data_IF_121350862209
#
_entry.id   IF_121350862209
#
_cell.length_a   1.000
_cell.length_b   1.000
_cell.length_c   1.000
_cell.angle_alpha   90.00
_cell.angle_beta   90.00
_cell.angle_gamma   90.00
#
_symmetry.space_group_name_H-M   'P 1'
#
loop_
_entity.id
_entity.type
_entity.pdbx_description
1 polymer ?
#
# COMPACT_ATOMS: atom_id res chain seq x y z
N UNK A 1 6.36 -0.80 -15.62
CA UNK A 1 5.93 0.69 -15.18
C UNK A 1 6.79 1.14 -14.25
N UNK A 2 7.59 2.24 -14.61
CA UNK A 2 8.46 2.96 -13.65
C UNK A 2 7.58 3.70 -12.40
N UNK A 3 8.01 3.67 -10.99
CA UNK A 3 7.88 4.15 -9.90
C UNK A 3 8.84 5.13 -9.32
N UNK A 4 8.48 5.86 -10.08
CA UNK A 4 9.63 7.24 -9.85
C UNK A 4 8.80 8.53 -9.17
N UNK A 5 7.36 8.68 -8.98
CA UNK A 5 6.83 10.20 -8.33
C UNK A 5 6.71 10.03 -6.96
N UNK A 6 6.93 9.22 -6.25
CA UNK A 6 6.88 9.19 -4.82
C UNK A 6 8.15 8.21 -4.33
N UNK A 7 8.17 9.60 -3.01
CA UNK A 7 9.43 8.53 -2.45
C UNK A 7 9.19 7.57 -1.67
N UNK A 8 10.55 6.27 -1.89
CA UNK A 8 10.68 5.16 -1.70
C UNK A 8 10.98 5.01 -0.26
N UNK A 9 10.88 4.20 0.34
CA UNK A 9 11.17 3.25 1.70
C UNK A 9 11.71 2.40 1.51
N UNK A 10 13.53 2.81 1.39
CA UNK A 10 14.28 2.03 1.47
C UNK A 10 15.37 1.49 2.69
N UNK A 11 16.14 0.36 2.70
CA UNK A 11 16.75 -0.80 3.33
C UNK A 11 17.96 -1.89 3.18
N UNK A 12 18.71 -1.19 3.27
CA UNK A 12 20.00 -2.36 2.84
C UNK A 12 19.33 -3.36 1.40
N UNK A 13 19.22 -1.88 0.56
CA UNK A 13 19.18 -2.05 -0.62
C UNK A 13 18.09 -2.77 -1.34
N UNK A 14 17.02 -3.01 -0.12
CA UNK A 14 15.50 -3.21 -0.32
C UNK A 14 14.57 -2.22 -0.36
N UNK A 15 14.03 -1.99 -1.44
CA UNK A 15 12.42 -1.34 -1.16
C UNK A 15 11.50 -2.00 -0.22
N UNK A 16 10.30 -1.28 0.43
CA UNK A 16 9.48 -2.17 1.27
C UNK A 16 8.07 -1.27 0.49
N UNK A 17 7.33 -2.62 0.44
CA UNK A 17 6.54 -2.71 -0.65
C UNK A 17 4.86 -3.61 0.89
N UNK A 18 4.26 -2.23 0.83
CA UNK A 18 2.91 -2.48 1.64
C UNK A 18 2.11 -3.55 0.41
N UNK A 19 1.75 -4.32 1.16
CA UNK A 19 0.44 -5.24 0.50
C UNK A 19 -0.82 -5.96 1.37
N UNK A 20 -1.76 -5.82 1.00
CA UNK A 20 -2.92 -6.51 2.14
C UNK A 20 -2.92 -7.68 1.51
N UNK A 21 -2.66 -8.89 2.78
CA UNK A 21 -2.52 -10.17 3.04
C UNK A 21 -4.19 -11.00 3.55
N UNK A 22 -4.83 -10.11 3.29
CA UNK A 22 -6.64 -10.54 3.66
C UNK A 22 -8.13 -10.43 2.56
N UNK A 23 -8.59 -11.50 2.59
CA UNK A 23 -9.67 -11.42 2.03
C UNK A 23 -10.57 -10.07 2.42
N UNK A 24 -11.59 -9.33 1.03
CA UNK A 24 -12.62 -8.48 1.52
C UNK A 24 -12.40 -7.34 1.51
N UNK A 25 -10.49 -7.05 1.37
CA UNK A 25 -10.57 -5.54 0.93
C UNK A 25 -8.79 -5.18 0.23
N UNK A 26 -8.78 -4.74 -0.88
CA UNK A 26 -7.70 -4.30 -1.41
C UNK A 26 -6.91 -3.08 -1.11
N UNK A 27 -5.67 -2.93 -1.51
CA UNK A 27 -4.86 -1.19 -0.92
C UNK A 27 -4.39 -0.55 -2.46
N UNK A 28 -3.96 -1.48 -3.29
CA UNK A 28 -3.15 -0.92 -4.39
C UNK A 28 -3.50 -1.53 -5.71
N UNK A 29 -4.55 -1.49 -5.59
CA UNK A 29 -4.91 -2.41 -7.10
C UNK A 29 -5.44 -1.55 -8.48
N UNK A 30 -5.77 -0.03 -7.37
CA UNK A 30 -6.09 0.65 -9.17
C UNK A 30 -4.79 1.88 -8.94
N UNK A 31 -3.81 1.57 -8.18
CA UNK A 31 -2.50 3.11 -8.16
C UNK A 31 -1.39 2.01 -7.37
N UNK A 32 -0.53 1.32 -8.20
CA UNK A 32 0.50 0.94 -7.25
C UNK A 32 1.31 1.56 -6.29
N UNK A 33 1.39 3.31 -6.51
CA UNK A 33 1.94 3.87 -5.17
C UNK A 33 1.76 3.90 -4.14
N UNK A 34 0.33 3.69 -3.93
CA UNK A 34 -0.12 3.71 -2.60
C UNK A 34 0.73 2.23 -2.06
N UNK A 35 1.11 1.09 -2.42
CA UNK A 35 1.78 -0.02 -1.71
C UNK A 35 3.58 0.40 -1.50
N UNK A 36 4.21 1.80 -2.57
CA UNK A 36 4.97 1.97 -2.42
C UNK A 36 5.86 3.49 -1.64
N UNK A 37 4.77 3.88 -1.78
CA UNK A 37 4.66 5.43 -1.09
C UNK A 37 5.48 5.68 0.47
N UNK A 38 6.26 5.98 0.52
CA UNK A 38 7.58 5.61 2.29
C UNK A 38 6.13 7.12 2.80
N UNK A 39 5.66 7.92 2.70
CA UNK A 39 4.86 8.67 3.39
C UNK A 39 4.11 7.78 3.95
N UNK A 40 3.02 7.30 3.18
CA UNK A 40 1.90 5.89 3.13
C UNK A 40 2.54 5.21 4.42
N UNK A 41 3.80 4.14 3.58
CA UNK A 41 4.11 2.96 4.83
C UNK A 41 4.44 3.14 6.07
N UNK A 42 5.52 4.92 6.55
CA UNK A 42 5.55 5.57 7.41
C UNK A 42 4.43 6.33 8.46
N UNK A 43 2.85 6.64 7.69
CA UNK A 43 1.85 6.17 8.16
C UNK A 43 1.19 5.14 9.18
N UNK A 44 1.25 4.32 8.15
CA UNK A 44 0.81 2.90 8.38
C UNK A 44 1.41 2.53 9.80
N UNK A 45 3.09 2.73 9.56
CA UNK A 45 3.84 2.16 10.70
C UNK A 45 3.06 2.49 12.17
N UNK A 46 2.58 4.41 12.16
CA UNK A 46 2.18 4.37 13.45
C UNK A 46 0.93 4.37 13.64
N UNK A 47 0.06 3.61 13.18
CA UNK A 47 -1.10 2.54 13.07
C UNK A 47 -1.51 1.15 13.05
N UNK A 48 0.01 0.93 13.00
CA UNK A 48 -0.44 -0.62 12.79
C UNK A 48 -0.47 -1.43 13.71
N UNK A 49 -0.22 -1.03 15.20
CA UNK A 49 -0.50 -1.85 16.33
C UNK A 49 -1.98 -0.96 16.93
N UNK A 50 -2.72 -0.06 16.40
CA UNK A 50 -3.55 0.36 17.12
C UNK A 50 -4.68 -0.32 16.50
N UNK A 51 -4.96 -1.21 17.03
CA UNK A 51 -5.94 -2.32 16.96
C UNK A 51 -7.42 -0.95 16.22
N UNK A 52 -8.18 -0.87 17.45
CA UNK A 52 -9.48 0.31 17.55
C UNK A 52 -9.22 1.17 16.67
N UNK A 53 -8.29 1.70 16.61
CA UNK A 53 -8.14 2.99 15.08
C UNK A 53 -8.26 1.88 13.70
N UNK A 54 -7.66 0.88 13.37
CA UNK A 54 -7.98 -0.05 12.22
C UNK A 54 -9.20 -0.29 12.27
N UNK A 55 -9.82 -1.26 13.04
CA UNK A 55 -11.34 -1.80 13.35
C UNK A 55 -12.01 -0.24 12.79
N UNK A 56 -12.12 1.27 12.84
CA UNK A 56 -12.53 1.84 13.21
C UNK A 56 -13.18 2.76 11.68
N UNK A 57 -11.63 2.63 11.00
CA UNK A 57 -11.55 2.96 9.74
C UNK A 57 -12.39 2.08 8.53
N UNK A 58 -12.57 0.72 8.81
CA UNK A 58 -13.47 -0.05 8.50
C UNK A 58 -15.18 0.23 8.42
N UNK A 59 -15.59 0.94 9.07
CA UNK A 59 -16.98 1.83 9.38
C UNK A 59 -16.88 3.58 8.45
N UNK A 60 -17.80 3.11 7.54
CA UNK A 60 -18.05 4.34 6.75
C UNK A 60 -18.33 5.86 7.65
N UNK A 61 -18.30 6.90 6.95
CA UNK A 61 -18.20 7.45 7.96
C UNK A 61 -17.94 7.86 9.01
N UNK A 62 -16.76 7.26 9.66
CA UNK A 62 -15.86 7.31 11.13
C UNK A 62 -15.02 8.12 10.61
N UNK A 63 -14.57 8.76 12.01
CA UNK A 63 -13.67 9.92 12.26
C UNK A 63 -12.21 9.69 11.52
N UNK A 64 -12.07 8.29 11.68
CA UNK A 64 -10.54 7.59 11.18
C UNK A 64 -10.65 7.00 10.00
N UNK A 65 -12.13 7.12 9.52
CA UNK A 65 -11.71 6.51 7.98
C UNK A 65 -11.68 7.91 7.15
N UNK A 66 -11.90 8.92 8.03
CA UNK A 66 -11.80 10.18 7.12
C UNK A 66 -10.89 10.96 7.49
N UNK A 67 -9.94 10.99 8.45
CA UNK A 67 -8.88 11.07 8.38
C UNK A 67 -7.65 10.39 7.68
N UNK A 68 -7.83 8.78 7.26
CA UNK A 68 -7.25 8.11 6.35
C UNK A 68 -7.24 9.05 4.86
N UNK A 69 -8.65 8.91 5.06
CA UNK A 69 -9.02 9.48 3.32
C UNK A 69 -8.38 11.03 3.12
N UNK A 70 -8.47 12.12 3.73
CA UNK A 70 -7.68 13.24 4.20
C UNK A 70 -6.59 12.90 3.71
N UNK A 71 -5.93 12.13 4.54
CA UNK A 71 -4.00 12.25 4.49
C UNK A 71 -3.50 12.12 3.15
N UNK A 72 -4.39 10.22 2.14
CA UNK A 72 -4.01 9.71 1.32
C UNK A 72 -4.57 11.49 0.56
N UNK A 73 -5.76 11.94 0.51
CA UNK A 73 -6.22 13.46 -0.28
C UNK A 73 -4.76 14.07 -0.60
N UNK A 74 -3.98 14.47 0.44
CA UNK A 74 -3.29 15.32 0.96
C UNK A 74 -1.80 15.06 -0.18
N UNK A 75 -1.63 13.61 0.15
CA UNK A 75 -0.48 13.39 -0.86
C UNK A 75 -0.98 12.92 -2.35
N UNK A 76 -1.80 13.81 -2.57
CA UNK A 76 -2.58 13.91 -4.14
C UNK A 76 -2.86 12.50 -4.80
N UNK A 77 -3.28 11.75 -4.19
CA UNK A 77 -4.39 10.52 -4.74
C UNK A 77 -5.56 10.54 -4.91
N UNK A 78 -6.05 10.32 -5.80
CA UNK A 78 -7.41 10.62 -6.19
C UNK A 78 -8.41 9.17 -5.43
N UNK A 79 -9.44 9.92 -4.84
CA UNK A 79 -10.52 9.27 -3.72
C UNK A 79 -11.34 8.04 -4.32
N UNK A 80 -10.87 7.73 -5.40
CA UNK A 80 -11.57 7.10 -6.71
C UNK A 80 -11.26 5.74 -7.09
N UNK A 81 -9.67 5.61 -6.71
CA UNK A 81 -8.59 4.63 -6.59
C UNK A 81 -7.94 4.05 -5.35
N UNK A 82 -8.37 4.37 -4.16
CA UNK A 82 -8.22 3.72 -3.37
C UNK A 82 -9.33 3.52 -2.42
N UNK A 83 -9.48 2.50 -1.62
CA UNK A 83 -10.47 2.06 -0.46
C UNK A 83 -9.44 2.00 0.72
N UNK A 84 -10.35 3.07 1.62
CA UNK A 84 -9.65 3.23 3.19
C UNK A 84 -10.50 2.00 3.29
N UNK A 85 -11.10 1.13 3.59
CA UNK A 85 -11.54 -0.36 4.16
C UNK A 85 -9.94 -0.97 3.94
N UNK A 86 -9.14 -1.40 3.04
CA UNK A 86 -8.15 -1.27 2.91
C UNK A 86 -6.80 -1.04 4.11
N UNK A 87 -7.05 -0.02 4.67
CA UNK A 87 -6.25 0.14 5.76
C UNK A 87 -6.48 -0.23 6.91
N UNK A 88 -5.84 -1.58 7.42
CA UNK A 88 -6.60 -2.83 8.70
C UNK A 88 -5.55 -3.88 8.91
N UNK A 89 -5.78 -4.06 9.39
CA UNK A 89 -4.34 -4.99 10.23
C UNK A 89 -3.98 -6.19 9.39
N UNK A 90 -4.73 -6.58 7.87
CA UNK A 90 -4.32 -7.62 7.22
C UNK A 90 -2.83 -6.61 6.59
N UNK A 91 -3.38 -5.38 6.17
CA UNK A 91 -1.77 -4.42 5.85
C UNK A 91 -0.32 -5.20 6.35
N UNK A 92 0.42 -5.48 5.26
CA UNK A 92 2.12 -6.22 5.71
C UNK A 92 2.92 -5.26 4.83
N UNK A 93 4.24 -5.40 5.22
CA UNK A 93 5.23 -4.85 4.60
C UNK A 93 6.10 -5.92 4.39
N UNK A 94 6.44 -5.53 2.92
CA UNK A 94 7.40 -6.69 2.59
C UNK A 94 8.62 -6.03 1.72
N UNK A 95 9.65 -6.55 2.12
CA UNK A 95 10.83 -6.02 1.55
C UNK A 95 11.55 -6.49 0.35
N UNK A 96 11.75 -6.16 -0.82
CA UNK A 96 12.16 -6.37 -2.11
C UNK A 96 13.19 -5.74 -2.42
N UNK A 97 14.19 -6.29 -3.21
CA UNK A 97 15.55 -6.19 -3.77
C UNK A 97 14.89 -4.79 -4.77
N UNK A 98 16.37 -3.59 -4.43
CA UNK A 98 15.66 -2.33 -5.31
C UNK A 98 15.58 -2.76 -7.02
N UNK A 99 16.41 -3.62 -7.65
CA UNK A 99 16.38 -3.92 -8.83
C UNK A 99 15.07 -4.98 -9.71
N UNK A 100 14.63 -5.32 -9.00
CA UNK A 100 13.54 -6.35 -8.98
C UNK A 100 12.42 -5.92 -9.79
N UNK A 101 11.88 -6.66 -10.98
CA UNK A 101 10.95 -6.38 -11.42
C UNK A 101 9.62 -6.75 -10.73
N UNK A 102 8.71 -6.44 -10.11
CA UNK A 102 7.84 -7.24 -9.97
C UNK A 102 5.98 -6.60 -10.29
N UNK A 103 5.11 -7.47 -9.92
CA UNK A 103 3.92 -7.21 -9.79
C UNK A 103 3.00 -7.82 -8.07
N UNK A 104 2.08 -7.31 -8.11
CA UNK A 104 1.23 -7.28 -6.82
C UNK A 104 0.03 -8.09 -7.61
N UNK A 105 0.15 -9.04 -7.50
CA UNK A 105 -1.44 -10.19 -7.73
C UNK A 105 -2.58 -9.88 -6.54
N UNK A 106 -3.21 -9.86 -7.06
CA UNK A 106 -4.73 -9.74 -6.14
C UNK A 106 -6.09 -10.66 -6.71
N UNK A 107 -6.35 -11.67 -5.29
CA UNK A 107 -7.55 -12.40 -5.36
C UNK A 107 -7.94 -12.32 -4.50
N UNK A 108 -9.41 -11.92 -4.80
CA UNK A 108 -10.56 -11.20 -3.07
C UNK A 108 -10.11 -10.31 -2.24
N UNK A 109 -8.86 -9.64 -2.37
CA UNK A 109 -8.07 -8.55 -1.74
C UNK A 109 -7.29 -9.51 -1.22
N UNK A 110 -6.76 -10.12 -1.12
CA UNK A 110 -5.75 -10.47 -0.76
C UNK A 110 -4.51 -10.58 -2.08
N UNK A 111 -3.84 -9.63 -1.59
CA UNK A 111 -2.64 -9.15 -2.23
C UNK A 111 -1.46 -10.21 -1.94
N UNK A 112 -0.12 -10.28 -2.89
CA UNK A 112 1.01 -10.78 -2.85
C UNK A 112 2.01 -10.27 -4.23
N UNK A 113 3.30 -10.22 -3.68
CA UNK A 113 4.32 -9.81 -4.76
C UNK A 113 4.49 -10.82 -5.81
N UNK A 114 4.75 -10.81 -6.62
CA UNK A 114 5.10 -11.92 -7.53
C UNK A 114 6.44 -11.17 -8.17
N UNK A 115 8.26 -11.53 -7.77
CA UNK A 115 9.23 -10.81 -8.66
C UNK A 115 9.31 -11.89 -10.24
N UNK A 116 9.27 -10.83 -10.99
CA UNK A 116 9.48 -11.20 -12.56
C UNK A 116 10.48 -10.88 -13.04
N UNK A 117 10.98 -11.91 -14.31
CA UNK A 117 12.38 -11.99 -15.19
C UNK A 117 12.25 -10.76 -16.14
N UNK A 118 13.71 -9.94 -16.62
CA UNK A 118 13.53 -8.61 -17.05
C UNK A 118 13.04 -7.92 -17.64
N UNK A 119 11.39 -8.55 -18.35
CA UNK A 119 11.05 -6.97 -19.70
C UNK A 119 9.38 -6.64 -19.17
N UNK A 120 9.09 -7.24 -18.06
CA UNK A 120 7.88 -6.41 -17.47
C UNK A 120 7.45 -6.79 -16.10
N UNK A 121 6.12 -6.22 -16.03
CA UNK A 121 6.26 -5.31 -14.13
C UNK A 121 6.76 -4.23 -13.72
N UNK A 122 6.64 -3.67 -12.78
CA UNK A 122 6.78 -2.63 -11.97
C UNK A 122 8.32 -2.75 -11.69
N UNK A 123 9.47 -1.15 -11.77
CA UNK A 123 10.26 -1.11 -11.75
C UNK A 123 10.33 0.09 -10.62
N UNK A 124 11.58 0.25 -9.60
CA UNK A 124 11.53 1.48 -8.72
C UNK A 124 12.25 2.58 -9.47
N UNK A 125 12.82 2.60 -10.65
CA UNK A 125 13.83 3.41 -11.42
C UNK A 125 12.82 4.06 -12.47
#
# INVERSE_FOLDING_TARGET
MRITEVPLKEKDGKVGVLVHNGYGGFWSYFDIRLAVDARIIDYWEEHKGDREFLDACRIHDSDQAKEVKTFLMSLGYDPRKFDVYGFDDALKLEWIPKSSRFIIQEYDGYESIKILDPDYGNTFE
#
